data_IF_187703124404
#
_entry.id   IF_187703124404
#
_cell.length_a   1.000
_cell.length_b   1.000
_cell.length_c   1.000
_cell.angle_alpha   90.00
_cell.angle_beta   90.00
_cell.angle_gamma   90.00
#
_symmetry.space_group_name_H-M   'P 1'
#
loop_
_entity.id
_entity.type
_entity.pdbx_description
1 polymer ?
#
# COMPACT_ATOMS: atom_id res chain seq x y z
N UNK A 1 7.73 -35.88 8.04
CA UNK A 1 6.73 -34.74 7.90
C UNK A 1 6.43 -33.85 9.02
N UNK A 2 6.59 -34.63 10.01
CA UNK A 2 6.13 -33.75 10.98
C UNK A 2 6.83 -32.44 11.40
N UNK A 3 8.13 -32.65 11.57
CA UNK A 3 9.02 -31.86 11.57
C UNK A 3 8.81 -30.57 10.82
N UNK A 4 9.02 -30.58 9.63
CA UNK A 4 8.63 -29.79 8.32
C UNK A 4 6.99 -29.26 8.71
N UNK A 5 6.76 -29.67 8.91
CA UNK A 5 5.38 -29.72 8.85
C UNK A 5 5.09 -28.52 10.18
N UNK A 6 5.65 -28.68 11.38
CA UNK A 6 5.83 -27.84 12.74
C UNK A 6 6.30 -26.32 12.37
N UNK A 7 7.62 -26.43 11.37
CA UNK A 7 8.39 -25.37 10.91
C UNK A 7 7.02 -24.59 10.13
N UNK A 8 6.58 -25.09 8.99
CA UNK A 8 5.62 -24.47 8.07
C UNK A 8 3.99 -24.17 8.76
N UNK A 9 3.67 -24.88 9.81
CA UNK A 9 2.81 -24.15 10.59
C UNK A 9 3.29 -22.93 11.54
N UNK A 10 3.93 -22.72 11.53
CA UNK A 10 4.78 -21.77 12.56
C UNK A 10 4.69 -20.28 11.31
N UNK A 11 5.23 -20.73 10.58
CA UNK A 11 5.76 -19.58 9.46
C UNK A 11 4.34 -19.58 8.78
N UNK A 12 3.35 -19.93 8.49
CA UNK A 12 1.72 -20.01 8.18
C UNK A 12 1.27 -19.06 8.98
N UNK A 13 1.09 -19.07 10.31
CA UNK A 13 0.66 -18.33 11.04
C UNK A 13 0.71 -17.29 10.99
N UNK A 14 2.24 -16.72 10.39
CA UNK A 14 2.90 -15.59 10.84
C UNK A 14 2.31 -14.82 9.57
N UNK A 15 2.25 -15.51 8.31
CA UNK A 15 1.64 -15.40 6.80
C UNK A 15 0.83 -15.25 7.22
N UNK A 16 -0.20 -15.20 8.28
CA UNK A 16 -1.55 -14.89 7.40
C UNK A 16 -2.21 -13.74 8.80
N UNK A 17 -1.22 -13.27 9.32
CA UNK A 17 -1.07 -11.89 10.50
C UNK A 17 -1.22 -10.26 9.26
N UNK A 18 -2.46 -9.98 9.59
CA UNK A 18 -2.89 -8.72 8.81
C UNK A 18 -1.96 -7.32 9.43
N UNK A 19 -1.63 -7.15 8.50
CA UNK A 19 -1.14 -5.55 8.55
C UNK A 19 -1.44 -4.41 7.94
N UNK A 20 -1.77 -3.32 8.73
CA UNK A 20 -1.63 -2.22 7.93
C UNK A 20 -0.76 -1.87 6.26
N UNK A 21 -1.86 -1.47 5.29
CA UNK A 21 -0.99 -0.98 3.94
C UNK A 21 -1.78 0.16 3.60
N UNK A 22 -0.72 1.03 3.66
CA UNK A 22 -0.65 2.21 2.80
C UNK A 22 -0.95 2.35 1.53
N UNK A 23 -1.75 2.86 1.07
CA UNK A 23 -1.93 3.43 -0.44
C UNK A 23 -1.58 4.92 -0.43
N UNK A 24 -0.50 5.44 -1.81
CA UNK A 24 -0.32 7.19 -1.64
C UNK A 24 -0.79 6.94 -2.99
N UNK A 25 -1.22 7.94 -3.35
CA UNK A 25 -1.41 8.52 -4.30
C UNK A 25 -1.00 9.68 -5.06
N UNK A 26 0.33 9.77 -4.56
CA UNK A 26 1.47 10.98 -5.39
C UNK A 26 0.97 12.55 -4.67
N UNK A 27 1.49 13.27 -5.71
CA UNK A 27 1.14 14.34 -5.47
C UNK A 27 0.85 15.14 -6.37
N UNK A 28 0.31 16.37 -6.02
CA UNK A 28 -0.47 17.18 -6.60
C UNK A 28 -0.30 18.73 -6.04
N UNK A 29 -0.24 19.77 -6.74
CA UNK A 29 0.27 21.59 -6.15
C UNK A 29 -1.20 21.51 -6.51
N UNK A 30 -1.52 22.49 -5.35
CA UNK A 30 -2.45 23.46 -4.95
C UNK A 30 -2.45 24.51 -4.28
N UNK A 31 -2.38 25.87 -4.90
CA UNK A 31 -2.38 27.27 -4.23
C UNK A 31 -2.67 27.45 -3.03
N UNK A 32 -2.43 28.01 -2.69
CA UNK A 32 -2.71 28.33 -0.78
C UNK A 32 -3.89 28.50 -0.20
N UNK A 33 -4.51 29.42 -1.39
CA UNK A 33 -6.14 30.02 -1.27
C UNK A 33 -7.05 28.82 -1.59
N UNK A 34 -6.80 27.82 -2.11
CA UNK A 34 -7.55 26.30 -2.08
C UNK A 34 -6.89 25.81 -0.97
N UNK A 35 -5.90 25.22 -0.07
CA UNK A 35 -5.89 24.87 0.67
C UNK A 35 -6.54 25.40 1.84
N UNK A 36 -6.88 26.83 2.20
CA UNK A 36 -6.95 27.52 2.94
C UNK A 36 -8.96 27.07 2.95
N UNK A 37 -9.27 27.02 1.98
CA UNK A 37 -10.53 26.79 1.77
C UNK A 37 -11.49 25.63 1.54
N UNK A 38 -10.31 24.85 1.70
CA UNK A 38 -10.98 23.35 1.74
C UNK A 38 -12.02 23.38 3.50
N UNK A 39 -12.95 22.72 3.01
CA UNK A 39 -14.11 22.13 3.99
C UNK A 39 -14.44 21.19 4.29
N UNK A 40 -15.13 20.57 5.25
CA UNK A 40 -15.77 19.39 5.48
C UNK A 40 -16.66 19.10 4.16
N UNK A 41 -16.30 17.88 3.51
CA UNK A 41 -17.17 17.59 1.97
C UNK A 41 -16.44 17.83 0.85
N UNK A 42 -15.58 18.85 0.60
CA UNK A 42 -14.65 19.35 0.14
C UNK A 42 -14.05 18.00 -0.92
N UNK A 43 -13.62 17.83 -2.37
CA UNK A 43 -13.52 16.92 -2.76
C UNK A 43 -12.11 17.38 -3.61
N UNK A 44 -11.24 16.91 -3.56
CA UNK A 44 -9.44 17.33 -3.78
C UNK A 44 -9.52 16.18 -5.48
N UNK A 45 -9.72 16.82 -6.35
CA UNK A 45 -9.93 16.40 -7.41
C UNK A 45 -8.21 15.72 -8.08
N UNK A 46 -7.55 14.91 -7.21
CA UNK A 46 -6.04 14.97 -7.96
C UNK A 46 -5.80 14.55 -9.65
N UNK A 47 -6.81 14.29 -10.56
CA UNK A 47 -6.87 14.13 -11.54
C UNK A 47 -6.70 12.84 -11.87
N UNK A 48 -6.83 12.72 -13.44
CA UNK A 48 -6.62 11.26 -13.66
C UNK A 48 -5.08 11.36 -14.87
N UNK A 49 -4.76 11.99 -14.47
CA UNK A 49 -3.78 11.53 -15.30
C UNK A 49 -2.25 11.99 -13.94
N UNK A 50 -2.13 11.35 -13.16
CA UNK A 50 -1.19 11.41 -12.47
C UNK A 50 -0.32 10.65 -13.39
N UNK A 51 0.57 11.14 -13.68
CA UNK A 51 1.72 10.61 -13.91
C UNK A 51 2.93 9.72 -12.93
N UNK A 52 2.02 9.67 -11.68
CA UNK A 52 3.10 9.38 -10.68
C UNK A 52 2.04 7.87 -10.21
N UNK A 53 2.92 7.36 -9.86
CA UNK A 53 2.06 5.92 -9.84
C UNK A 53 1.62 5.70 -7.99
N UNK A 54 0.49 5.20 -7.82
CA UNK A 54 0.15 4.87 -6.54
C UNK A 54 1.27 4.28 -6.03
N UNK A 55 1.56 4.43 -5.00
CA UNK A 55 2.45 3.69 -3.73
C UNK A 55 2.23 2.78 -2.84
N UNK A 56 2.56 1.42 -2.86
CA UNK A 56 1.91 0.83 -1.47
C UNK A 56 3.14 0.81 -0.81
N UNK A 57 2.77 1.07 0.50
CA UNK A 57 3.32 1.57 1.48
C UNK A 57 3.24 0.13 2.72
N UNK A 58 4.33 -0.40 2.84
CA UNK A 58 4.09 -1.57 4.70
C UNK A 58 5.40 -1.13 5.46
N UNK A 59 4.72 -0.43 6.52
CA UNK A 59 5.74 0.08 7.98
C UNK A 59 6.27 0.93 6.95
N UNK A 60 6.04 2.16 6.57
CA UNK A 60 6.98 3.06 6.02
C UNK A 60 7.88 2.85 5.11
N UNK A 61 7.80 1.64 4.10
CA UNK A 61 8.78 1.08 2.79
C UNK A 61 7.58 0.57 2.24
N UNK A 62 7.85 1.60 0.84
CA UNK A 62 7.35 0.76 -0.62
C UNK A 62 8.00 0.02 -0.82
N UNK A 63 7.12 -0.90 -0.86
CA UNK A 63 7.07 -2.24 -1.54
C UNK A 63 6.10 -2.72 -2.96
N UNK A 64 5.86 -1.82 -3.72
CA UNK A 64 5.41 -1.81 -4.76
C UNK A 64 4.78 -0.13 -5.24
N UNK A 65 4.58 -0.16 -6.34
CA UNK A 65 3.75 0.58 -7.46
C UNK A 65 2.80 0.68 -8.49
N UNK A 66 2.07 1.36 -8.70
CA UNK A 66 0.91 0.55 -9.83
C UNK A 66 0.13 2.16 -10.12
N UNK A 67 -1.32 1.66 -10.62
CA UNK A 67 -2.29 2.76 -11.43
C UNK A 67 -3.32 2.30 -11.05
N UNK A 68 -4.03 2.98 -10.20
CA UNK A 68 -5.25 3.35 -10.27
C UNK A 68 -6.00 2.64 -11.09
N UNK A 69 -7.39 2.34 -10.64
CA UNK A 69 -8.35 1.37 -11.77
C UNK A 69 -9.38 1.03 -11.15
N UNK A 70 -10.44 1.13 -12.02
CA UNK A 70 -11.62 0.55 -11.83
C UNK A 70 -12.26 -0.81 -11.80
N UNK A 71 -12.44 -1.28 -10.54
CA UNK A 71 -12.69 -2.60 -10.68
C UNK A 71 -14.23 -3.02 -10.44
N UNK A 72 -14.87 -3.34 -11.49
CA UNK A 72 -16.54 -3.84 -11.13
C UNK A 72 -16.90 -2.48 -10.07
N UNK A 73 -16.55 -1.11 -10.49
CA UNK A 73 -16.97 0.28 -9.68
C UNK A 73 -16.38 -0.09 -8.34
N UNK A 74 -15.40 -0.57 -8.31
CA UNK A 74 -14.42 -0.30 -6.99
C UNK A 74 -13.25 -0.14 -7.56
N UNK A 75 -12.72 0.81 -6.79
CA UNK A 75 -10.96 1.22 -6.80
C UNK A 75 -9.94 0.36 -6.44
N UNK A 76 -9.15 0.11 -7.56
CA UNK A 76 -8.33 -0.51 -7.16
C UNK A 76 -6.51 -0.29 -7.68
N UNK A 77 -5.94 -0.87 -7.27
CA UNK A 77 -4.58 -0.64 -8.23
C UNK A 77 -4.28 -2.31 -8.13
N UNK A 78 -3.71 -1.29 -10.35
CA UNK A 78 -2.57 -2.78 -11.06
C UNK A 78 -1.21 -2.48 -10.72
N UNK A 79 -0.82 -3.71 -10.05
CA UNK A 79 0.60 -3.59 -10.05
C UNK A 79 1.69 -3.34 -10.92
N UNK A 80 2.50 -2.17 -10.79
CA UNK A 80 3.42 -2.25 -11.85
C UNK A 80 4.92 -3.00 -11.90
N UNK A 81 5.09 -2.01 -10.35
CA UNK A 81 6.62 -2.50 -10.14
C UNK A 81 6.14 -2.93 -8.73
N UNK A 82 7.26 -4.14 -8.42
CA UNK A 82 6.63 -4.43 -7.00
C UNK A 82 8.10 -5.22 -6.71
N UNK A 83 8.37 -5.05 -5.28
CA UNK A 83 9.87 -5.23 -4.60
C UNK A 83 9.54 -7.18 -4.30
N UNK A 84 11.21 -7.35 -4.67
CA UNK A 84 10.62 -9.18 -4.26
C UNK A 84 10.37 -9.73 -3.14
N UNK A 85 9.65 -10.79 -3.09
CA UNK A 85 9.25 -11.26 -2.04
C UNK A 85 10.05 -11.18 -0.87
N UNK A 86 11.38 -11.53 -1.25
CA UNK A 86 12.02 -11.48 0.56
C UNK A 86 12.19 -9.60 1.07
N UNK A 87 12.51 -8.85 0.05
CA UNK A 87 11.96 -7.50 0.40
C UNK A 87 10.68 -6.96 1.15
N UNK A 88 9.51 -7.49 0.37
CA UNK A 88 8.35 -7.35 1.07
C UNK A 88 8.12 -8.07 2.28
N UNK A 89 8.85 -8.69 2.24
CA UNK A 89 8.82 -9.64 4.13
C UNK A 89 9.07 -9.35 4.90
N UNK A 90 10.40 -8.49 4.28
CA UNK A 90 11.63 -7.81 5.22
C UNK A 90 11.00 -6.20 5.61
N UNK A 91 10.01 -5.93 5.00
CA UNK A 91 9.15 -4.83 5.48
C UNK A 91 8.33 -5.19 6.59
N UNK A 92 7.15 -6.23 6.75
CA UNK A 92 6.52 -6.47 7.52
C UNK A 92 7.08 -6.15 9.07
N UNK A 93 6.36 -5.86 9.91
CA UNK A 93 6.50 -5.64 10.74
C UNK A 93 7.09 -6.72 11.74
N UNK A 94 8.59 -6.74 12.59
CA UNK A 94 8.89 -7.95 13.06
C UNK A 94 8.19 -8.70 14.10
N UNK A 95 7.80 -9.43 14.05
CA UNK A 95 7.33 -10.46 14.84
C UNK A 95 6.94 -9.19 16.67
N UNK A 96 6.18 -8.22 16.26
CA UNK A 96 5.48 -7.60 16.93
C UNK A 96 6.77 -6.75 17.93
N UNK A 97 7.66 -6.62 17.32
CA UNK A 97 8.88 -5.88 17.78
C UNK A 97 8.52 -4.51 17.83
N UNK A 98 8.72 -4.05 18.37
CA UNK A 98 8.16 -2.88 18.24
C UNK A 98 7.78 -2.30 18.54
#
# INVERSE_FOLDING_TARGET
MSAGNSSGSALDLLLDIELPVTLRFGRMQMTLNDVIDLTRGSVIDFGHSTEEPVEVVVNGRIVARGQAVMVQGNYGVRISQIESRRERLEAAPAGGNK
#
